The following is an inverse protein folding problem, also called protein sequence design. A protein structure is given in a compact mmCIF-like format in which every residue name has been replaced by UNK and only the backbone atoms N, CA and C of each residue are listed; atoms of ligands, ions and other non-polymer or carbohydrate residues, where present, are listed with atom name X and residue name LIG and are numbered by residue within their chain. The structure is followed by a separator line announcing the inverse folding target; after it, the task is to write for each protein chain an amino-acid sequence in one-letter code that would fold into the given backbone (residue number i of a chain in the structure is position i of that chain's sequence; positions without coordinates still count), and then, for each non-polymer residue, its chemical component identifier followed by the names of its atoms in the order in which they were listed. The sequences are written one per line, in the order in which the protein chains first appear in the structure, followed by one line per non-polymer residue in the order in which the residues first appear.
data_IF_324721195479
#
_entry.id   IF_324721195479
#
_cell.length_a   1.000
_cell.length_b   1.000
_cell.length_c   1.000
_cell.angle_alpha   90.00
_cell.angle_beta   90.00
_cell.angle_gamma   90.00
#
_symmetry.space_group_name_H-M   'P 1'
#
loop_
_entity.id
_entity.type
_entity.pdbx_description
1 polymer ?
#
# COMPACT_ATOMS: atom_id res chain seq x y z
N UNK A 1 45.43 -27.20 -24.60
CA UNK A 1 44.96 -26.32 -23.69
C UNK A 1 43.74 -26.46 -23.44
N UNK A 2 43.65 -27.09 -22.17
CA UNK A 2 42.27 -27.20 -21.16
C UNK A 2 40.94 -26.46 -21.09
N UNK A 3 40.13 -26.30 -21.76
CA UNK A 3 39.53 -25.66 -21.88
C UNK A 3 38.78 -25.19 -20.07
N UNK A 4 38.42 -23.98 -19.77
CA UNK A 4 38.00 -23.67 -17.87
C UNK A 4 37.05 -24.52 -17.92
N UNK A 5 37.01 -25.49 -17.20
CA UNK A 5 35.62 -26.19 -16.72
C UNK A 5 35.16 -25.60 -15.73
N UNK A 6 35.02 -24.03 -15.32
CA UNK A 6 34.46 -23.47 -14.34
C UNK A 6 33.23 -22.72 -14.78
N UNK A 7 31.69 -23.40 -14.26
CA UNK A 7 30.96 -22.91 -14.42
C UNK A 7 30.69 -21.51 -13.95
N UNK A 8 29.90 -20.75 -15.07
CA UNK A 8 29.82 -19.11 -14.43
C UNK A 8 28.76 -18.94 -12.93
N UNK A 9 29.65 -18.48 -11.73
CA UNK A 9 29.10 -18.18 -10.93
C UNK A 9 27.36 -17.47 -11.31
N UNK A 10 27.36 -16.21 -11.69
CA UNK A 10 26.41 -15.62 -12.60
C UNK A 10 25.05 -16.71 -12.87
N UNK A 11 25.92 -17.53 -13.92
CA UNK A 11 24.97 -18.49 -14.50
C UNK A 11 24.14 -19.79 -13.27
N UNK A 12 25.07 -19.79 -12.68
CA UNK A 12 24.71 -20.81 -11.56
C UNK A 12 23.22 -20.41 -10.58
N UNK A 13 23.55 -19.21 -9.66
CA UNK A 13 22.57 -18.29 -9.45
C UNK A 13 21.78 -17.63 -9.93
N UNK A 14 21.50 -17.71 -11.48
CA UNK A 14 20.08 -17.96 -12.04
C UNK A 14 19.77 -18.97 -12.13
N UNK A 15 20.36 -20.14 -12.70
CA UNK A 15 19.63 -21.82 -12.37
C UNK A 15 18.92 -21.34 -11.37
N UNK A 16 19.79 -21.41 -9.94
CA UNK A 16 19.04 -21.43 -8.31
C UNK A 16 17.65 -20.51 -8.27
N UNK A 17 17.71 -19.70 -8.71
CA UNK A 17 16.66 -18.46 -9.01
C UNK A 17 15.48 -19.44 -9.49
N UNK A 18 15.62 -19.56 -10.83
CA UNK A 18 14.77 -20.33 -12.04
C UNK A 18 14.47 -21.49 -10.88
N UNK A 19 15.24 -22.72 -10.52
CA UNK A 19 15.14 -23.75 -9.77
C UNK A 19 13.76 -23.49 -8.67
N UNK A 20 14.38 -22.51 -7.83
CA UNK A 20 13.21 -22.51 -6.35
C UNK A 20 11.68 -21.51 -6.92
N UNK A 21 12.01 -21.19 -8.20
CA UNK A 21 10.85 -20.08 -8.15
C UNK A 21 9.33 -22.04 -8.93
N UNK A 22 10.32 -22.58 -9.16
CA UNK A 22 10.12 -23.29 -9.62
C UNK A 22 9.28 -24.63 -8.79
N UNK A 23 10.15 -24.89 -8.08
CA UNK A 23 10.45 -25.48 -6.63
C UNK A 23 8.91 -24.91 -5.93
N UNK A 24 8.89 -23.95 -5.72
CA UNK A 24 7.88 -22.73 -5.28
C UNK A 24 5.92 -22.82 -5.36
N UNK A 25 6.38 -22.81 -7.30
CA UNK A 25 5.19 -23.09 -8.02
C UNK A 25 4.96 -24.24 -7.34
N UNK A 26 5.69 -25.40 -7.66
CA UNK A 26 4.79 -27.01 -7.44
C UNK A 26 4.50 -27.15 -6.19
N UNK A 27 5.05 -26.31 -5.04
CA UNK A 27 4.63 -26.53 -3.90
C UNK A 27 3.42 -25.83 -3.53
N UNK A 28 3.12 -25.27 -4.56
CA UNK A 28 2.18 -24.43 -3.90
C UNK A 28 0.85 -24.92 -5.24
N UNK A 29 0.98 -25.53 -6.18
CA UNK A 29 0.31 -26.51 -6.93
C UNK A 29 -0.10 -27.87 -6.21
N UNK A 30 0.73 -28.64 -5.43
CA UNK A 30 0.44 -29.52 -4.81
C UNK A 30 0.22 -29.29 -3.51
N UNK A 31 -0.02 -27.84 -2.80
CA UNK A 31 -0.87 -27.59 -1.64
C UNK A 31 -2.04 -27.53 -1.95
N UNK A 32 -2.24 -26.95 -3.29
CA UNK A 32 -4.11 -26.77 -3.32
C UNK A 32 -4.43 -27.56 -3.88
N UNK A 33 -3.87 -28.78 -4.89
CA UNK A 33 -4.38 -30.01 -4.87
C UNK A 33 -4.59 -31.19 -3.66
N UNK A 34 -3.59 -31.19 -2.71
CA UNK A 34 -4.14 -31.22 -1.38
C UNK A 34 -5.21 -30.66 -0.39
N UNK A 35 -5.36 -29.20 -0.72
CA UNK A 35 -6.67 -28.43 -0.24
C UNK A 35 -7.68 -28.83 -1.12
N UNK A 36 -7.73 -29.15 -2.17
CA UNK A 36 -8.95 -29.88 -3.18
C UNK A 36 -9.24 -31.09 -2.86
N UNK A 37 -8.36 -31.63 -2.88
CA UNK A 37 -8.41 -33.52 -2.36
C UNK A 37 -9.47 -33.35 -0.77
N UNK A 38 -9.26 -32.47 0.11
CA UNK A 38 -9.52 -32.44 1.41
C UNK A 38 -11.19 -31.72 1.25
N UNK A 39 -11.51 -30.65 0.44
CA UNK A 39 -12.34 -29.93 0.39
C UNK A 39 -13.06 -31.71 -0.72
N UNK A 40 -12.89 -31.99 -1.55
CA UNK A 40 -14.11 -32.78 -2.10
C UNK A 40 -14.27 -34.44 -1.27
N UNK A 41 -12.92 -34.78 -0.06
CA UNK A 41 -13.43 -35.59 0.87
C UNK A 41 -14.65 -35.15 2.05
N UNK A 42 -14.49 -33.58 2.33
CA UNK A 42 -15.04 -33.31 3.21
C UNK A 42 -16.61 -32.89 2.92
N UNK A 43 -17.17 -33.27 1.75
CA UNK A 43 -18.59 -33.18 0.47
C UNK A 43 -19.08 -32.51 0.81
N UNK A 44 -20.72 -32.19 0.19
CA UNK A 44 -21.17 -31.04 0.54
C UNK A 44 -21.67 -30.57 1.90
N UNK A 45 -21.41 -29.40 2.33
CA UNK A 45 -21.81 -29.16 3.77
C UNK A 45 -23.17 -29.10 4.07
N UNK A 46 -23.48 -30.13 5.09
CA UNK A 46 -24.86 -30.26 5.64
C UNK A 46 -25.66 -28.78 5.62
N UNK A 47 -27.07 -28.65 5.33
CA UNK A 47 -28.13 -28.12 5.53
C UNK A 47 -27.82 -26.82 6.61
N UNK A 48 -27.80 -27.46 7.85
CA UNK A 48 -27.62 -27.26 8.67
C UNK A 48 -25.80 -25.95 9.30
N UNK A 49 -24.97 -26.66 8.96
CA UNK A 49 -23.74 -26.02 8.42
C UNK A 49 -24.05 -24.86 7.51
N UNK A 50 -24.79 -24.84 6.34
CA UNK A 50 -25.00 -23.80 4.93
C UNK A 50 -25.58 -22.84 6.07
N UNK A 51 -26.94 -23.31 6.50
CA UNK A 51 -27.63 -22.44 7.22
C UNK A 51 -26.86 -21.11 8.50
N UNK A 52 -25.85 -21.93 9.49
CA UNK A 52 -25.25 -21.04 10.36
C UNK A 52 -23.96 -20.27 9.92
N UNK A 53 -23.57 -20.62 8.64
CA UNK A 53 -22.74 -19.82 7.29
C UNK A 53 -23.44 -18.39 7.15
N UNK A 54 -24.70 -18.75 6.84
CA UNK A 54 -25.69 -18.02 6.12
C UNK A 54 -25.97 -16.95 7.28
N UNK A 55 -26.08 -17.21 8.27
CA UNK A 55 -26.84 -16.36 9.38
C UNK A 55 -25.74 -15.72 10.26
N UNK A 56 -24.44 -16.51 10.17
CA UNK A 56 -23.41 -15.65 10.48
C UNK A 56 -22.48 -14.36 9.72
N UNK A 57 -22.53 -14.76 8.35
CA UNK A 57 -22.26 -13.64 7.21
C UNK A 57 -23.08 -12.54 7.29
N UNK A 58 -24.96 -12.56 7.45
CA UNK A 58 -25.86 -11.62 7.72
C UNK A 58 -26.07 -10.81 9.30
N UNK A 59 -25.03 -11.87 10.09
CA UNK A 59 -24.98 -10.96 11.66
C UNK A 59 -23.81 -10.12 11.41
N UNK A 60 -22.73 -10.43 10.38
CA UNK A 60 -21.24 -9.89 10.44
C UNK A 60 -21.57 -8.42 9.55
N UNK A 61 -22.76 -9.13 8.04
CA UNK A 61 -22.74 -7.97 7.79
C UNK A 61 -23.76 -6.70 7.99
N UNK A 62 -24.64 -7.31 9.09
CA UNK A 62 -25.42 -6.73 9.86
C UNK A 62 -24.73 -5.21 11.15
N UNK A 63 -23.67 -6.36 11.15
CA UNK A 63 -22.61 -5.26 12.39
C UNK A 63 -21.65 -4.45 11.57
N UNK A 64 -21.33 -4.70 10.01
CA UNK A 64 -20.42 -3.78 9.76
C UNK A 64 -21.02 -2.81 9.13
N UNK A 65 -22.31 -2.64 8.98
CA UNK A 65 -23.41 -1.84 8.44
C UNK A 65 -23.37 -0.64 9.63
N UNK A 66 -23.40 -1.68 10.63
CA UNK A 66 -24.25 -0.73 12.23
C UNK A 66 -22.92 0.14 12.15
N UNK A 67 -21.62 -0.75 12.09
CA UNK A 67 -20.25 0.37 12.52
C UNK A 67 -19.84 1.28 11.33
N UNK A 68 -20.25 1.29 10.27
CA UNK A 68 -20.10 2.13 9.20
C UNK A 68 -20.87 3.31 9.87
N UNK A 69 -22.53 3.09 9.52
CA UNK A 69 -23.34 4.10 10.54
C UNK A 69 -22.92 4.73 11.53
N UNK A 70 -22.50 4.20 12.80
CA UNK A 70 -21.83 4.56 14.05
C UNK A 70 -20.82 5.36 13.60
N UNK A 71 -19.16 5.28 12.79
CA UNK A 71 -18.47 6.10 12.24
C UNK A 71 -19.12 7.27 12.02
N UNK A 72 -19.83 7.32 10.71
CA UNK A 72 -20.25 8.31 10.47
C UNK A 72 -21.43 9.19 11.12
N UNK A 73 -22.17 8.91 12.03
CA UNK A 73 -22.46 9.50 12.79
C UNK A 73 -21.64 9.91 13.67
N UNK A 74 -20.88 9.49 14.57
CA UNK A 74 -19.52 10.56 15.57
C UNK A 74 -18.74 11.03 14.59
N UNK A 75 -18.65 11.09 13.35
CA UNK A 75 -17.96 12.26 12.27
C UNK A 75 -19.13 13.23 12.15
N UNK A 76 -20.35 13.05 12.00
CA UNK A 76 -21.10 14.06 12.03
C UNK A 76 -21.18 14.96 13.63
N UNK A 77 -21.18 14.30 14.77
CA UNK A 77 -21.17 14.60 15.93
C UNK A 77 -19.99 15.55 16.55
N UNK A 78 -18.68 15.27 15.83
CA UNK A 78 -17.46 16.05 15.83
C UNK A 78 -17.52 17.34 14.78
N UNK A 79 -18.28 17.14 14.05
CA UNK A 79 -18.02 17.88 12.83
C UNK A 79 -19.38 19.14 14.02
N UNK A 80 -20.49 19.04 14.61
CA UNK A 80 -21.32 19.45 15.21
C UNK A 80 -20.62 20.03 16.43
N UNK A 81 -19.88 19.33 17.18
CA UNK A 81 -18.58 20.00 18.27
C UNK A 81 -17.98 21.19 18.05
N UNK A 82 -17.10 20.95 16.78
CA UNK A 82 -16.34 21.85 16.46
C UNK A 82 -16.98 22.96 15.44
N UNK A 83 -18.41 23.34 15.42
CA UNK A 83 -19.32 24.19 15.09
C UNK A 83 -19.91 24.61 16.16
N UNK A 84 -20.16 23.73 17.22
CA UNK A 84 -20.39 24.91 18.65
C UNK A 84 -19.52 25.15 19.46
N UNK A 85 -18.34 24.53 19.02
CA UNK A 85 -16.69 25.03 19.83
C UNK A 85 -16.23 26.47 19.12
N UNK A 86 -17.01 27.13 18.29
CA UNK A 86 -17.01 28.32 17.55
C UNK A 86 -17.85 28.87 18.51
N UNK A 87 -17.81 29.37 19.70
CA UNK A 87 -18.62 29.96 19.66
C UNK A 87 -18.49 31.75 19.47
N UNK A 88 -19.62 32.31 18.57
CA UNK A 88 -19.15 33.56 18.92
C UNK A 88 -19.79 34.39 20.13
N UNK A 89 -18.78 35.29 20.53
CA UNK A 89 -18.69 35.73 21.86
C UNK A 89 -19.65 37.02 22.07
N UNK A 90 -21.21 36.81 20.83
CA UNK A 90 -22.03 37.89 21.21
C UNK A 90 -23.62 37.17 21.50
N UNK A 91 -23.56 35.79 21.54
CA UNK A 91 -24.93 35.28 21.13
C UNK A 91 -25.55 35.10 22.67
N UNK A 92 -25.01 35.56 23.88
CA UNK A 92 -25.74 34.64 25.43
C UNK A 92 -26.96 35.85 25.59
N UNK A 93 -27.31 36.52 25.04
CA UNK A 93 -28.30 37.34 25.31
C UNK A 93 -29.30 37.77 24.75
N UNK A 94 -30.16 36.28 24.08
CA UNK A 94 -31.58 36.79 24.09
C UNK A 94 -32.46 35.17 24.00
N UNK A 95 -33.15 34.69 25.59
CA UNK A 95 -33.90 33.13 25.58
C UNK A 95 -35.52 34.48 25.17
N UNK A 96 -35.42 33.89 23.79
CA UNK A 96 -36.75 34.33 23.40
C UNK A 96 -37.64 33.59 24.20
N UNK A 97 -38.99 34.12 24.60
CA UNK A 97 -40.21 33.56 25.25
C UNK A 97 -40.43 32.57 24.24
N UNK A 98 -40.17 31.04 24.48
CA UNK A 98 -40.52 29.89 23.46
C UNK A 98 -42.57 30.13 23.84
N UNK A 99 -42.96 31.00 22.90
CA UNK A 99 -44.44 31.30 23.05
C UNK A 99 -45.11 29.56 23.43
N UNK A 100 -46.26 29.30 24.20
CA UNK A 100 -46.81 28.22 24.38
C UNK A 100 -47.89 27.61 23.76
N UNK A 101 -47.40 27.19 22.81
CA UNK A 101 -48.17 26.48 21.53
C UNK A 101 -49.17 25.21 21.78
N UNK A 102 -50.31 25.41 21.95
CA UNK A 102 -51.32 24.50 21.89
C UNK A 102 -51.21 23.18 21.62
N UNK A 103 -51.78 21.65 22.15
CA UNK A 103 -51.61 20.42 21.15
C UNK A 103 -51.76 20.57 20.05
N UNK A 104 -53.01 21.61 19.74
CA UNK A 104 -53.69 21.34 18.45
C UNK A 104 -52.73 21.86 17.29
N UNK A 105 -52.03 22.79 17.44
CA UNK A 105 -51.03 23.79 16.85
C UNK A 105 -49.57 22.99 16.65
N UNK A 106 -49.26 21.91 17.64
CA UNK A 106 -48.55 20.79 17.68
C UNK A 106 -48.96 20.27 16.51
N UNK A 107 -49.60 19.26 16.53
CA UNK A 107 -49.97 18.64 15.35
C UNK A 107 -49.84 18.76 13.88
N UNK A 108 -50.87 20.37 14.15
CA UNK A 108 -50.98 20.67 12.60
C UNK A 108 -49.07 21.06 12.39
N UNK A 109 -48.87 21.50 13.03
CA UNK A 109 -47.11 22.01 12.66
C UNK A 109 -46.09 20.29 12.27
N UNK A 110 -46.76 19.67 13.02
CA UNK A 110 -45.60 18.07 12.62
C UNK A 110 -46.29 17.82 11.17
N UNK A 111 -47.63 17.81 11.22
CA UNK A 111 -48.38 16.97 9.80
C UNK A 111 -48.11 18.00 8.61
N UNK A 112 -47.28 19.49 8.86
CA UNK A 112 -47.22 20.33 7.96
C UNK A 112 -45.39 19.79 7.49
N UNK A 113 -45.03 19.76 8.85
CA UNK A 113 -43.53 19.46 8.33
C UNK A 113 -43.02 17.74 7.75
N UNK A 114 -44.51 17.14 7.85
CA UNK A 114 -44.42 15.25 7.51
C UNK A 114 -44.85 16.34 5.79
N UNK A 115 -45.77 16.53 5.56
CA UNK A 115 -46.00 16.98 4.23
C UNK A 115 -44.76 17.64 3.25
N UNK A 116 -43.87 18.37 3.75
CA UNK A 116 -43.08 19.37 3.17
C UNK A 116 -41.96 18.19 3.05
N UNK A 117 -41.77 17.20 3.85
CA UNK A 117 -40.19 16.01 3.89
C UNK A 117 -40.64 15.69 2.64
N UNK A 118 -42.20 14.62 2.82
CA UNK A 118 -42.64 14.07 1.72
C UNK A 118 -42.52 14.41 0.28
N UNK A 119 -43.07 15.91 0.30
CA UNK A 119 -42.64 16.58 -1.04
C UNK A 119 -41.06 16.72 -1.10
N UNK A 120 -40.44 16.74 -0.44
CA UNK A 120 -38.73 16.71 -0.44
C UNK A 120 -38.38 15.58 -1.07
N UNK A 121 -38.99 14.55 -0.93
CA UNK A 121 -38.26 13.32 -0.74
C UNK A 121 -38.54 13.20 -2.46
N UNK A 122 -40.10 13.48 -2.53
CA UNK A 122 -40.28 12.80 -4.02
C UNK A 122 -39.93 13.75 -4.79
N UNK A 123 -39.03 14.98 -4.61
CA UNK A 123 -38.41 16.03 -5.35
C UNK A 123 -36.93 15.90 -5.91
N UNK A 124 -36.22 14.52 -4.36
CA UNK A 124 -35.39 14.41 -4.32
C UNK A 124 -35.00 13.12 -5.40
N UNK A 125 -36.37 12.04 -4.97
CA UNK A 125 -36.28 11.52 -5.75
C UNK A 125 -36.48 11.60 -7.50
N UNK A 126 -37.55 12.69 -7.98
CA UNK A 126 -37.57 12.99 -8.97
C UNK A 126 -36.54 13.78 -9.75
N UNK A 127 -34.90 14.35 -8.99
CA UNK A 127 -34.25 14.82 -9.36
C UNK A 127 -33.37 13.69 -9.62
N UNK A 128 -33.35 12.82 -8.46
CA UNK A 128 -32.35 11.31 -8.82
C UNK A 128 -32.39 10.46 -10.42
N UNK A 129 -33.62 10.68 -10.25
CA UNK A 129 -34.49 9.67 -11.61
C UNK A 129 -34.22 10.62 -12.50
N UNK A 130 -33.59 12.29 -12.92
CA UNK A 130 -33.54 13.00 -13.82
C UNK A 130 -31.63 12.90 -13.86
N UNK A 131 -31.01 13.06 -12.81
CA UNK A 131 -29.16 12.51 -12.72
C UNK A 131 -28.85 11.21 -13.45
N UNK A 132 -29.26 10.63 -12.91
CA UNK A 132 -29.06 9.18 -13.15
C UNK A 132 -28.98 8.60 -15.05
N UNK A 133 -30.13 9.37 -15.82
CA UNK A 133 -30.15 9.46 -16.64
C UNK A 133 -28.95 10.38 -17.55
N UNK A 134 -28.90 11.38 -17.05
CA UNK A 134 -27.70 12.22 -17.69
C UNK A 134 -26.33 11.06 -17.10
N UNK A 135 -26.02 11.01 -16.15
CA UNK A 135 -24.96 10.12 -15.77
C UNK A 135 -24.80 8.73 -16.42
N UNK A 136 -25.82 7.94 -16.83
CA UNK A 136 -25.51 6.89 -17.79
C UNK A 136 -25.63 7.16 -19.23
N UNK A 137 -25.92 8.18 -19.44
CA UNK A 137 -25.51 8.87 -21.33
C UNK A 137 -24.14 9.68 -20.93
N UNK A 138 -23.79 10.21 -19.82
CA UNK A 138 -22.28 10.99 -19.95
C UNK A 138 -21.15 9.26 -20.05
N UNK A 139 -21.77 8.09 -19.15
CA UNK A 139 -20.65 7.32 -18.90
C UNK A 139 -20.82 6.38 -20.57
N UNK A 140 -21.84 6.47 -21.66
CA UNK A 140 -21.57 5.70 -22.80
C UNK A 140 -21.40 6.98 -23.70
N UNK A 141 -21.29 8.39 -23.79
CA UNK A 141 -20.23 8.83 -24.56
C UNK A 141 -19.00 9.18 -24.39
N UNK A 142 -18.55 9.54 -22.81
CA UNK A 142 -17.42 9.43 -22.18
C UNK A 142 -16.81 8.36 -22.47
N UNK A 143 -16.68 6.89 -22.99
CA UNK A 143 -15.42 6.02 -22.88
C UNK A 143 -14.90 6.56 -23.72
N UNK A 144 -13.50 6.51 -23.23
CA UNK A 144 -12.24 7.19 -22.92
C UNK A 144 -11.63 6.36 -23.68
N UNK A 145 -11.11 7.36 -25.17
CA UNK A 145 -10.40 6.26 -26.04
C UNK A 145 -8.94 5.76 -25.53
N UNK A 146 -9.08 4.32 -25.15
CA UNK A 146 -7.25 4.26 -24.60
C UNK A 146 -6.26 3.93 -25.51
N UNK A 147 -6.70 4.10 -26.75
CA UNK A 147 -5.86 3.99 -27.92
C UNK A 147 -4.92 5.51 -28.11
N UNK A 148 -5.63 6.62 -27.83
CA UNK A 148 -5.19 7.94 -27.63
C UNK A 148 -4.42 8.27 -26.66
N UNK A 149 -2.98 8.11 -26.70
CA UNK A 149 -2.22 8.37 -25.26
C UNK A 149 -2.30 9.86 -25.56
N UNK A 150 -2.75 10.81 -24.88
CA UNK A 150 -3.00 12.27 -24.87
C UNK A 150 -1.56 12.86 -24.04
N UNK A 151 -0.64 12.02 -23.44
CA UNK A 151 0.68 12.05 -23.07
C UNK A 151 1.19 13.09 -24.40
N UNK A 152 0.70 13.92 -24.60
CA UNK A 152 1.80 14.82 -25.40
C UNK A 152 2.50 15.65 -24.35
N UNK A 153 3.92 15.01 -24.41
CA UNK A 153 5.35 15.36 -23.37
C UNK A 153 5.65 16.56 -24.18
N UNK A 154 5.52 17.93 -23.88
CA UNK A 154 5.95 19.14 -24.15
C UNK A 154 7.39 19.45 -23.73
N UNK A 155 8.37 19.06 -24.04
CA UNK A 155 10.01 19.78 -23.81
C UNK A 155 10.24 20.88 -24.88
N UNK A 156 10.51 21.56 -24.16
CA UNK A 156 10.57 23.26 -24.79
C UNK A 156 12.53 22.91 -25.27
N UNK A 157 12.95 22.51 -24.10
CA UNK A 157 14.87 22.66 -23.95
C UNK A 157 15.16 21.11 -23.79
N UNK A 158 16.31 20.73 -24.24
CA UNK A 158 17.34 19.58 -24.55
C UNK A 158 17.33 18.62 -22.92
N UNK A 159 17.53 20.22 -22.02
CA UNK A 159 17.49 19.19 -20.91
C UNK A 159 15.88 18.85 -19.92
N UNK A 160 15.11 19.47 -20.57
CA UNK A 160 13.89 19.05 -20.03
C UNK A 160 13.33 17.48 -20.65
N UNK A 161 13.42 17.99 -22.06
CA UNK A 161 13.12 16.23 -22.97
C UNK A 161 14.40 15.24 -22.24
N UNK A 162 15.37 15.27 -21.95
CA UNK A 162 16.62 14.20 -21.22
C UNK A 162 15.82 13.67 -19.61
N UNK A 163 15.41 15.00 -18.99
CA UNK A 163 14.83 14.75 -17.27
C UNK A 163 13.67 14.04 -17.54
N UNK A 164 12.68 14.07 -18.51
CA UNK A 164 11.30 13.68 -18.72
C UNK A 164 11.25 12.32 -19.12
N UNK A 165 12.38 12.08 -19.96
CA UNK A 165 12.78 10.86 -20.35
C UNK A 165 13.78 9.55 -19.70
N UNK A 166 14.31 10.84 -18.58
CA UNK A 166 15.31 9.62 -17.70
C UNK A 166 14.35 9.20 -16.67
N UNK A 167 14.34 7.80 -16.85
CA UNK A 167 13.62 7.42 -15.60
C UNK A 167 14.95 7.89 -14.14
N UNK A 168 14.44 8.37 -13.53
CA UNK A 168 15.66 8.51 -12.19
C UNK A 168 16.14 7.15 -11.99
N UNK A 169 17.69 7.17 -12.11
CA UNK A 169 18.40 6.52 -11.48
C UNK A 169 18.23 5.95 -9.84
N UNK A 170 16.72 5.87 -9.24
CA UNK A 170 16.55 5.37 -8.50
C UNK A 170 16.79 3.79 -8.51
N UNK A 171 17.55 3.60 -8.99
CA UNK A 171 18.22 1.57 -9.46
C UNK A 171 18.50 1.20 -8.20
N UNK A 172 17.82 0.48 -7.43
CA UNK A 172 17.77 -0.29 -6.16
C UNK A 172 19.37 -0.36 -5.77
N UNK A 173 20.07 -0.41 -4.54
CA UNK A 173 21.59 -0.65 -4.27
C UNK A 173 22.21 -1.76 -5.22
N UNK A 174 22.92 -1.55 -5.22
CA UNK A 174 23.99 -2.07 -6.34
C UNK A 174 24.46 -3.81 -5.97
N UNK A 175 23.60 -4.85 -6.40
CA UNK A 175 23.50 -5.97 -5.77
C UNK A 175 23.95 -7.07 -6.33
N UNK A 176 25.08 -6.24 -6.78
CA UNK A 176 26.65 -7.05 -7.20
C UNK A 176 27.75 -7.04 -5.60
N UNK A 177 28.25 -8.62 -5.23
CA UNK A 177 28.71 -8.58 -3.79
C UNK A 177 30.15 -8.48 -4.50
N UNK A 178 30.35 -8.78 -5.72
CA UNK A 178 31.92 -8.45 -6.06
C UNK A 178 32.28 -6.89 -6.14
N UNK A 179 31.32 -6.14 -6.54
CA UNK A 179 31.54 -4.67 -5.84
C UNK A 179 31.63 -4.37 -4.95
N UNK A 180 30.80 -4.31 -4.01
CA UNK A 180 30.74 -4.10 -2.72
C UNK A 180 32.39 -4.64 -1.96
N UNK A 181 32.76 -5.99 -2.20
CA UNK A 181 33.91 -6.85 -1.98
C UNK A 181 35.02 -5.72 -2.12
N UNK A 182 35.40 -5.03 -3.18
CA UNK A 182 36.50 -3.90 -3.25
C UNK A 182 36.27 -2.58 -2.83
N UNK A 183 35.24 -2.17 -3.09
CA UNK A 183 34.47 -1.11 -2.23
C UNK A 183 34.64 -1.08 -0.63
N UNK A 184 34.14 -2.34 0.29
CA UNK A 184 34.35 -2.25 1.33
C UNK A 184 35.97 -2.47 1.57
N UNK A 185 36.39 -3.72 0.90
CA UNK A 185 38.02 -3.63 0.94
C UNK A 185 39.12 -2.31 1.25
N UNK A 186 38.62 -1.54 0.31
CA UNK A 186 39.37 -0.33 0.38
C UNK A 186 38.84 0.87 1.29
N UNK A 187 37.54 1.05 2.13
CA UNK A 187 37.04 1.63 2.87
C UNK A 187 37.79 1.33 4.03
N UNK A 188 37.88 -0.45 4.30
CA UNK A 188 38.72 -1.01 5.56
C UNK A 188 40.13 -0.51 5.57
N UNK A 189 40.85 -0.89 4.66
CA UNK A 189 42.67 -0.45 4.04
C UNK A 189 43.06 1.08 4.38
N UNK A 190 41.90 1.61 4.08
CA UNK A 190 42.07 3.55 4.32
C UNK A 190 41.95 3.67 5.43
N UNK A 191 41.00 3.19 6.98
CA UNK A 191 40.96 3.18 7.87
C UNK A 191 41.83 2.39 8.68
N UNK A 192 42.34 1.67 8.11
CA UNK A 192 43.01 0.46 9.46
C UNK A 192 44.87 0.53 8.58
N UNK A 193 45.08 1.31 7.48
CA UNK A 193 46.27 1.03 7.35
C UNK A 193 47.03 2.17 7.91
N UNK A 194 46.14 3.56 8.90
CA UNK A 194 47.52 3.82 9.30
C UNK A 194 47.30 3.39 10.83
N UNK A 195 46.58 2.95 11.48
CA UNK A 195 46.75 2.48 12.92
C UNK A 195 47.63 0.85 12.70
N UNK A 196 47.72 0.41 11.59
CA UNK A 196 48.92 -0.87 11.56
C UNK A 196 50.12 -0.09 11.43
N UNK A 197 50.37 1.32 10.84
CA UNK A 197 51.35 1.76 10.67
C UNK A 197 52.08 2.59 11.72
N UNK A 198 50.84 2.74 12.90
CA UNK A 198 51.53 3.26 14.26
C UNK A 198 51.75 2.20 15.47
N UNK A 199 50.87 1.19 15.14
CA UNK A 199 51.23 0.22 16.16
C UNK A 199 52.70 -0.90 15.66
N UNK A 200 52.90 -0.70 14.26
CA UNK A 200 54.09 -1.72 13.68
C UNK A 200 54.92 -0.65 12.92
N UNK A 201 55.56 0.29 13.45
CA UNK A 201 56.39 0.91 12.44
C UNK A 201 57.80 0.16 11.87
N UNK A 202 57.36 0.45 10.59
CA UNK A 202 58.82 -0.19 9.63
C UNK A 202 58.64 -1.60 8.79
N UNK A 203 57.24 -1.69 8.43
CA UNK A 203 56.86 -2.97 7.88
C UNK A 203 57.13 -2.13 6.32
N UNK A 204 57.13 -3.32 5.43
CA UNK A 204 57.01 -2.48 3.67
C UNK A 204 55.38 -2.53 3.63
N UNK A 205 54.99 -1.70 2.59
CA UNK A 205 53.63 -1.68 2.36
C UNK A 205 52.92 -2.52 2.30
N UNK A 206 53.62 -3.49 0.77
CA UNK A 206 53.08 -4.76 0.82
C UNK A 206 52.81 -5.94 1.66
N UNK A 207 53.23 -5.68 2.97
CA UNK A 207 53.19 -6.59 4.40
C UNK A 207 52.22 -5.91 5.15
N UNK A 208 51.84 -4.70 5.15
CA UNK A 208 50.70 -4.09 5.56
C UNK A 208 49.53 -4.43 4.75
N UNK A 209 49.38 -4.23 3.74
CA UNK A 209 48.46 -4.90 2.31
C UNK A 209 48.06 -6.61 3.13
N UNK A 210 48.85 -6.92 2.64
CA UNK A 210 48.77 -8.90 3.49
C UNK A 210 48.25 -9.04 4.66
N UNK A 211 48.28 -7.97 5.79
CA UNK A 211 47.84 -8.26 7.20
C UNK A 211 46.55 -7.32 7.15
N UNK A 212 46.60 -6.60 6.27
CA UNK A 212 44.76 -5.66 6.37
C UNK A 212 44.29 -6.91 5.24
N UNK A 213 44.62 -7.55 4.30
CA UNK A 213 43.74 -8.80 3.97
C UNK A 213 43.38 -10.11 4.84
N UNK A 214 44.26 -10.17 5.76
CA UNK A 214 43.85 -11.33 5.98
C UNK A 214 42.83 -10.75 7.96
N UNK A 215 42.94 -9.58 8.38
CA UNK A 215 42.21 -8.85 8.88
C UNK A 215 40.67 -8.84 8.57
N UNK A 216 40.62 -8.33 7.35
CA UNK A 216 39.64 -8.03 6.92
C UNK A 216 38.59 -9.28 6.27
N UNK A 217 39.02 -10.04 5.77
CA UNK A 217 38.63 -11.87 5.52
C UNK A 217 38.16 -11.95 6.81
N UNK A 218 38.16 -11.88 7.44
CA UNK A 218 37.61 -12.36 9.45
C UNK A 218 36.60 -10.79 10.08
N UNK A 219 36.88 -9.52 8.91
CA UNK A 219 36.02 -8.63 9.76
C UNK A 219 34.89 -8.79 9.26
N UNK A 220 33.79 -8.37 9.90
CA UNK A 220 32.45 -8.08 10.11
C UNK A 220 31.93 -7.33 8.56
N UNK A 221 32.98 -6.52 8.10
CA UNK A 221 32.93 -5.56 6.92
C UNK A 221 32.89 -6.35 5.67
N UNK A 222 33.20 -7.21 5.89
CA UNK A 222 33.40 -8.46 4.20
C UNK A 222 32.09 -8.76 4.66
N UNK A 223 31.09 -8.38 3.19
CA UNK A 223 29.70 -8.73 2.28
C UNK A 223 29.68 -9.98 2.29
N UNK A 224 30.93 -10.79 2.34
CA UNK A 224 30.47 -12.71 2.21
C UNK A 224 30.37 -12.98 3.82
N UNK A 225 30.90 -12.28 4.96
CA UNK A 225 30.20 -12.78 6.22
C UNK A 225 29.30 -12.20 6.45
N UNK A 226 28.50 -11.57 5.78
CA UNK A 226 27.11 -10.89 6.09
C UNK A 226 26.10 -11.40 5.48
N UNK A 227 25.79 -13.16 4.91
CA UNK A 227 25.34 -13.74 4.15
C UNK A 227 24.59 -14.74 4.88
N UNK A 228 25.05 -14.48 6.26
CA UNK A 228 24.28 -15.70 6.91
C UNK A 228 23.57 -15.42 7.92
N UNK A 229 22.27 -14.93 7.75
CA UNK A 229 20.46 -14.58 7.99
C UNK A 229 20.37 -14.70 7.35
#
# INVERSE_FOLDING_TARGET
MPKKMGVNSKAEAARARKSAVEVERKDRENREKVDQYWREAEGPKSRAAKKREDESEKRAEAAARKAEIRRLAEQEDKELEKAMKKPDKKATRVSIPVPKVTEVELRRRREEEQAELQRKVEEAKKMQSRTAAEEEYERMVLVNNTNRDDSIIEARTVEDAIAQISVTDNLPVDRHPERRLKASFKAFEEAELPRLKEEKPGLTHNQYKDMIWKLWKKSPDNPLNQVAE
#
